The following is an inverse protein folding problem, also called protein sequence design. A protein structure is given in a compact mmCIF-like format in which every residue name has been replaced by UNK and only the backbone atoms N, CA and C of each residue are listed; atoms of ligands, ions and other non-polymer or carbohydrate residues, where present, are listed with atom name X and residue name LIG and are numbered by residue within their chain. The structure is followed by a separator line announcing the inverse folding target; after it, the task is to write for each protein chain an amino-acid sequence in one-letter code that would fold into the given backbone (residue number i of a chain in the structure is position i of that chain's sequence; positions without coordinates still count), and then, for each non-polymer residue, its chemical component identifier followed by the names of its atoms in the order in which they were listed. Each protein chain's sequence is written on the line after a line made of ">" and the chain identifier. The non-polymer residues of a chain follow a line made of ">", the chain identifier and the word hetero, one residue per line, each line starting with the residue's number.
data_IF_486025045167
#
_entry.id   IF_486025045167
#
_cell.length_a   1.000
_cell.length_b   1.000
_cell.length_c   1.000
_cell.angle_alpha   90.00
_cell.angle_beta   90.00
_cell.angle_gamma   90.00
#
_symmetry.space_group_name_H-M   'P 1'
#
loop_
_entity.id
_entity.type
_entity.pdbx_description
1 polymer ?
#
# COMPACT_ATOMS: atom_id res chain seq x y z
N UNK A 1 -32.65 9.88 -40.39
CA UNK A 1 -31.47 10.84 -40.20
C UNK A 1 -31.22 11.78 -41.24
N UNK A 2 -30.30 12.63 -40.80
CA UNK A 2 -30.01 13.51 -42.20
C UNK A 2 -28.95 13.31 -42.44
N UNK A 3 -28.46 13.21 -43.49
CA UNK A 3 -27.05 12.86 -44.14
C UNK A 3 -26.35 13.85 -44.82
N UNK A 4 -25.61 14.68 -44.33
CA UNK A 4 -24.65 15.26 -44.84
C UNK A 4 -23.90 15.05 -46.23
N UNK A 5 -23.99 15.50 -46.85
CA UNK A 5 -23.35 15.42 -48.31
C UNK A 5 -21.70 16.38 -48.27
N UNK A 6 -21.08 15.85 -49.34
CA UNK A 6 -19.68 16.06 -49.87
C UNK A 6 -19.73 17.64 -50.06
N UNK A 7 -20.80 18.49 -50.02
CA UNK A 7 -20.87 19.60 -50.41
C UNK A 7 -21.12 20.69 -49.10
N UNK A 8 -21.35 20.19 -47.87
CA UNK A 8 -21.66 20.79 -46.49
C UNK A 8 -20.66 20.62 -46.16
N UNK A 9 -19.75 19.47 -46.08
CA UNK A 9 -18.16 19.51 -45.56
C UNK A 9 -17.66 20.79 -46.45
N UNK A 10 -17.88 21.00 -47.25
CA UNK A 10 -16.79 21.19 -48.21
C UNK A 10 -17.05 23.37 -48.13
N UNK A 11 -18.57 23.79 -47.65
CA UNK A 11 -18.98 24.45 -46.51
C UNK A 11 -18.38 25.21 -45.44
N UNK A 12 -18.46 24.16 -44.35
CA UNK A 12 -18.09 23.85 -43.73
C UNK A 12 -16.42 24.34 -43.00
N UNK A 13 -15.48 23.45 -43.96
CA UNK A 13 -14.62 24.00 -44.42
C UNK A 13 -13.78 24.88 -44.65
N UNK A 14 -14.34 25.79 -45.71
CA UNK A 14 -14.11 27.15 -46.67
C UNK A 14 -15.08 28.30 -46.22
N UNK A 15 -16.25 28.20 -45.27
CA UNK A 15 -16.42 29.06 -44.44
C UNK A 15 -16.22 29.44 -43.68
N UNK A 16 -15.96 30.73 -42.62
CA UNK A 16 -15.39 30.46 -41.34
C UNK A 16 -17.05 30.50 -40.54
N UNK A 17 -16.93 29.62 -39.77
CA UNK A 17 -17.73 28.92 -38.63
C UNK A 17 -17.31 29.59 -37.58
N UNK A 18 -18.39 30.87 -37.64
CA UNK A 18 -18.91 31.57 -36.05
C UNK A 18 -19.79 30.85 -35.53
N UNK A 19 -19.93 30.10 -34.68
CA UNK A 19 -20.78 29.35 -33.91
C UNK A 19 -20.79 30.17 -32.58
N UNK A 20 -22.21 31.01 -32.34
CA UNK A 20 -22.14 31.64 -30.90
C UNK A 20 -23.15 30.87 -30.14
N UNK A 21 -23.13 29.99 -28.72
CA UNK A 21 -23.84 29.57 -28.46
C UNK A 21 -25.49 30.56 -27.90
N UNK A 22 -26.28 29.84 -28.05
CA UNK A 22 -27.64 29.68 -27.91
C UNK A 22 -27.54 30.43 -26.15
N UNK A 23 -28.20 31.77 -26.22
CA UNK A 23 -28.12 32.15 -24.95
C UNK A 23 -29.03 31.41 -23.70
N UNK A 24 -29.46 30.43 -24.53
CA UNK A 24 -30.22 29.56 -23.02
C UNK A 24 -28.90 28.54 -22.65
N UNK A 25 -28.03 28.21 -23.68
CA UNK A 25 -26.90 27.58 -23.21
C UNK A 25 -25.67 28.14 -21.91
N UNK A 26 -25.88 29.38 -22.11
CA UNK A 26 -24.83 30.52 -21.41
C UNK A 26 -25.34 30.65 -20.43
N UNK A 27 -27.01 30.98 -20.17
CA UNK A 27 -27.52 30.86 -19.02
C UNK A 27 -27.53 29.79 -18.31
N UNK A 28 -27.57 28.45 -18.94
CA UNK A 28 -27.26 27.38 -18.11
C UNK A 28 -25.61 27.18 -17.27
N UNK A 29 -24.81 27.71 -18.31
CA UNK A 29 -23.47 27.96 -17.39
C UNK A 29 -23.12 28.65 -16.63
N UNK A 30 -23.67 29.89 -16.46
CA UNK A 30 -23.60 31.26 -15.38
C UNK A 30 -24.49 30.58 -13.96
N UNK A 31 -25.73 29.69 -14.30
CA UNK A 31 -26.56 29.19 -13.19
C UNK A 31 -25.05 28.23 -12.67
N UNK A 32 -24.71 27.35 -13.31
CA UNK A 32 -23.99 26.17 -12.77
C UNK A 32 -22.60 27.15 -12.04
N UNK A 33 -21.86 27.93 -11.99
CA UNK A 33 -20.99 28.37 -12.12
C UNK A 33 -21.05 29.28 -10.97
N UNK A 34 -22.98 29.57 -10.49
CA UNK A 34 -22.96 30.43 -9.27
C UNK A 34 -23.35 29.26 -8.33
N UNK A 35 -23.92 28.01 -8.92
CA UNK A 35 -23.99 26.73 -7.79
C UNK A 35 -22.69 26.78 -6.94
N UNK A 36 -21.67 26.51 -8.07
CA UNK A 36 -20.04 25.70 -7.72
C UNK A 36 -19.29 26.59 -6.34
N UNK A 37 -19.69 28.05 -6.74
CA UNK A 37 -19.22 29.33 -6.47
C UNK A 37 -19.50 29.37 -4.63
N UNK A 38 -21.15 28.73 -4.47
CA UNK A 38 -21.80 29.05 -3.20
C UNK A 38 -21.46 27.69 -2.43
N UNK A 39 -20.86 26.79 -2.96
CA UNK A 39 -20.89 25.12 -2.29
C UNK A 39 -19.20 25.28 -1.58
N UNK A 40 -18.15 26.34 -2.51
CA UNK A 40 -17.08 26.73 -2.57
C UNK A 40 -17.41 27.96 -0.96
N UNK A 41 -18.07 28.35 -1.24
CA UNK A 41 -18.17 29.97 0.02
C UNK A 41 -19.11 28.85 1.39
N UNK A 42 -19.53 28.14 1.11
CA UNK A 42 -20.03 27.31 2.44
C UNK A 42 -19.56 26.02 3.49
N UNK A 43 -18.23 25.83 2.67
CA UNK A 43 -17.47 24.61 3.46
C UNK A 43 -16.46 25.48 3.58
N UNK A 44 -16.11 26.90 4.19
CA UNK A 44 -14.86 27.24 5.01
C UNK A 44 -15.30 27.67 6.37
N UNK A 45 -15.48 26.40 7.08
CA UNK A 45 -15.34 26.62 8.62
C UNK A 45 -13.76 27.19 8.84
N UNK A 46 -13.91 28.29 9.80
CA UNK A 46 -12.98 29.20 10.09
C UNK A 46 -11.62 28.35 11.57
N UNK A 47 -10.26 28.63 10.71
CA UNK A 47 -9.53 28.05 11.67
C UNK A 47 -8.66 29.42 12.08
N UNK A 48 -8.55 30.18 13.55
CA UNK A 48 -7.94 31.49 13.38
C UNK A 48 -6.28 31.34 13.50
N UNK A 49 -5.94 32.03 12.73
CA UNK A 49 -4.49 32.51 12.62
C UNK A 49 -4.24 34.00 12.90
N UNK A 50 -4.30 33.88 14.33
CA UNK A 50 -3.21 35.89 14.64
C UNK A 50 -2.05 35.08 15.81
N UNK A 51 -0.93 34.82 14.99
CA UNK A 51 -0.13 35.25 16.23
C UNK A 51 1.19 35.87 15.33
N UNK A 52 1.09 37.43 15.59
CA UNK A 52 2.20 38.36 14.73
C UNK A 52 3.23 37.87 15.55
N UNK A 53 4.23 38.08 15.06
CA UNK A 53 6.10 37.81 15.62
C UNK A 53 6.45 39.61 15.33
N UNK A 54 7.44 39.67 15.97
CA UNK A 54 7.95 41.28 15.65
C UNK A 54 9.12 41.11 14.70
N UNK A 55 9.36 42.10 14.04
CA UNK A 55 10.60 42.23 13.00
C UNK A 55 11.86 42.12 14.01
N UNK A 56 12.51 41.60 13.85
CA UNK A 56 14.25 42.05 14.23
C UNK A 56 15.48 41.67 13.28
N UNK A 57 16.30 42.98 13.01
CA UNK A 57 16.82 43.15 11.56
C UNK A 57 18.35 42.70 11.97
N UNK A 58 18.75 41.79 11.24
CA UNK A 58 20.75 41.39 11.00
C UNK A 58 20.41 40.31 10.66
N UNK A 59 20.79 39.91 9.18
CA UNK A 59 22.09 40.80 8.85
C UNK A 59 23.23 39.70 8.33
N UNK A 60 23.07 38.95 7.46
CA UNK A 60 24.60 38.09 6.55
C UNK A 60 23.91 37.58 5.03
N UNK A 61 24.63 37.74 4.34
CA UNK A 61 24.40 37.33 3.01
C UNK A 61 24.45 36.26 2.69
N UNK A 62 23.62 36.09 1.81
CA UNK A 62 23.24 34.98 0.91
C UNK A 62 22.30 35.19 -0.88
N UNK A 63 22.96 35.38 -1.60
CA UNK A 63 22.34 35.51 -2.95
C UNK A 63 21.66 34.73 -3.61
N UNK A 64 20.21 35.08 -3.75
CA UNK A 64 19.38 34.43 -4.19
C UNK A 64 19.34 35.38 -5.70
N UNK A 65 20.26 34.52 -6.83
CA UNK A 65 20.14 34.62 -8.09
C UNK A 65 18.85 34.23 -8.41
N UNK A 66 18.05 35.63 -8.96
CA UNK A 66 16.98 35.22 -9.47
C UNK A 66 16.45 34.42 -10.78
N UNK A 67 16.14 33.28 -10.89
CA UNK A 67 16.09 32.14 -12.22
C UNK A 67 14.93 32.98 -12.52
N UNK A 68 15.27 33.27 -13.78
CA UNK A 68 14.17 33.37 -14.67
C UNK A 68 13.36 32.79 -14.98
N UNK A 69 11.90 33.33 -15.23
CA UNK A 69 10.87 33.02 -16.17
C UNK A 69 10.74 31.64 -16.77
N UNK A 70 10.16 30.86 -16.14
CA UNK A 70 9.65 29.71 -16.79
C UNK A 70 9.01 30.13 -18.36
N UNK A 71 9.97 29.08 -19.39
CA UNK A 71 9.18 29.03 -20.89
C UNK A 71 8.48 27.35 -20.09
N UNK A 72 7.20 28.38 -20.54
CA UNK A 72 5.76 27.39 -20.75
C UNK A 72 6.59 27.12 -22.36
N UNK A 73 6.81 25.75 -22.31
CA UNK A 73 7.06 25.29 -23.91
C UNK A 73 5.99 25.72 -24.72
N UNK A 74 6.19 25.88 -25.75
CA UNK A 74 5.13 26.06 -26.77
C UNK A 74 5.28 25.05 -27.79
N UNK A 75 4.05 23.99 -27.47
CA UNK A 75 3.66 22.96 -28.49
C UNK A 75 3.47 23.82 -29.65
N UNK A 76 4.88 22.62 -30.21
CA UNK A 76 5.09 23.37 -31.87
C UNK A 76 4.32 22.83 -32.67
N UNK A 77 4.26 23.07 -33.88
CA UNK A 77 3.26 21.95 -35.02
C UNK A 77 3.71 20.96 -35.29
N UNK A 78 5.03 20.98 -34.85
CA UNK A 78 5.73 19.32 -34.99
C UNK A 78 4.92 18.48 -33.66
N UNK A 79 5.22 19.06 -32.64
CA UNK A 79 4.33 18.39 -31.49
C UNK A 79 2.80 17.79 -32.07
N UNK A 80 2.10 18.59 -32.34
CA UNK A 80 0.57 18.53 -33.38
C UNK A 80 1.03 17.27 -34.06
N UNK A 81 1.81 17.74 -35.04
CA UNK A 81 2.15 16.19 -35.96
C UNK A 81 2.34 15.18 -35.96
N UNK A 82 2.88 14.69 -34.54
CA UNK A 82 3.42 13.69 -34.41
C UNK A 82 2.66 13.14 -32.96
N UNK A 83 1.21 13.91 -32.93
CA UNK A 83 0.08 13.39 -32.11
C UNK A 83 -1.17 13.03 -33.65
N UNK A 84 -0.68 13.99 -34.31
CA UNK A 84 -1.93 13.40 -35.11
C UNK A 84 -0.89 12.17 -36.16
N UNK A 85 -0.48 12.11 -36.30
CA UNK A 85 0.73 11.21 -37.38
C UNK A 85 -0.18 9.74 -36.24
N UNK A 86 -0.62 8.70 -36.87
CA UNK A 86 -1.05 7.83 -36.05
C UNK A 86 -0.10 6.77 -35.71
N UNK A 87 0.90 6.88 -34.32
CA UNK A 87 1.94 6.11 -33.59
C UNK A 87 0.40 4.80 -34.00
N UNK A 88 1.05 4.18 -34.97
CA UNK A 88 -0.31 2.44 -35.03
C UNK A 88 -0.15 2.20 -33.18
N UNK A 89 -1.20 2.21 -32.79
CA UNK A 89 -1.38 1.75 -31.85
C UNK A 89 -1.43 0.41 -31.22
N UNK A 90 0.02 0.65 -30.48
CA UNK A 90 0.42 -0.76 -29.86
C UNK A 90 -0.35 -1.80 -29.43
N UNK A 91 -0.91 -2.78 -30.12
CA UNK A 91 -2.38 -3.23 -29.39
C UNK A 91 -1.11 -3.68 -28.47
N UNK A 92 -1.61 -4.32 -27.00
CA UNK A 92 -1.14 -4.67 -25.90
C UNK A 92 -1.15 -6.19 -26.60
N UNK A 93 0.35 -6.87 -26.43
CA UNK A 93 0.67 -7.93 -27.12
C UNK A 93 -0.45 -8.93 -25.79
N UNK A 94 -1.61 -9.12 -25.71
CA UNK A 94 -2.36 -9.97 -24.58
C UNK A 94 -1.28 -11.46 -24.75
N UNK A 95 -0.03 -11.54 -24.18
CA UNK A 95 0.37 -12.77 -23.76
C UNK A 95 -0.20 -13.72 -23.80
N UNK A 96 -0.86 -14.65 -24.89
CA UNK A 96 -2.08 -15.54 -24.14
C UNK A 96 -0.71 -16.79 -23.22
N UNK A 97 -1.00 -16.56 -21.57
CA UNK A 97 -0.67 -17.64 -21.08
C UNK A 97 -0.94 -18.76 -21.22
N UNK A 98 -0.56 -19.84 -21.86
CA UNK A 98 -1.25 -21.02 -21.79
C UNK A 98 -0.71 -21.90 -21.07
N UNK A 99 -2.01 -22.96 -20.63
CA UNK A 99 -1.74 -24.06 -19.45
C UNK A 99 -1.30 -23.22 -17.95
N UNK A 100 -0.37 -23.75 -17.25
CA UNK A 100 -0.36 -23.45 -15.73
C UNK A 100 -0.80 -22.00 -15.75
N UNK A 101 -0.03 -21.45 -16.52
CA UNK A 101 0.56 -19.64 -16.22
C UNK A 101 -1.32 -19.31 -16.35
N UNK A 102 -1.99 -19.82 -17.11
CA UNK A 102 -3.26 -19.24 -17.30
C UNK A 102 -3.64 -19.19 -15.76
N UNK A 103 -4.28 -20.41 -15.25
CA UNK A 103 -4.54 -20.58 -14.16
C UNK A 103 -4.20 -20.06 -12.67
N UNK A 104 -2.89 -19.71 -12.81
CA UNK A 104 -1.96 -19.19 -11.62
C UNK A 104 -2.87 -17.57 -11.81
N UNK A 105 -3.21 -16.87 -13.36
CA UNK A 105 -3.64 -15.57 -13.79
C UNK A 105 -4.92 -15.69 -12.98
N UNK A 106 -5.55 -16.47 -13.34
CA UNK A 106 -6.93 -16.98 -12.78
C UNK A 106 -7.04 -16.67 -11.46
N UNK A 107 -6.11 -17.46 -10.92
CA UNK A 107 -6.36 -17.40 -8.94
C UNK A 107 -6.11 -16.14 -9.08
N UNK A 108 -4.64 -15.29 -9.16
CA UNK A 108 -4.46 -13.79 -8.94
C UNK A 108 -6.13 -13.36 -9.10
N UNK A 109 -6.66 -13.25 -10.20
CA UNK A 109 -7.96 -12.46 -10.27
C UNK A 109 -8.97 -12.33 -9.65
N UNK A 110 -9.51 -14.21 -8.97
CA UNK A 110 -10.30 -14.64 -8.31
C UNK A 110 -9.64 -13.75 -6.67
N UNK A 111 -8.32 -13.94 -6.76
CA UNK A 111 -7.70 -13.61 -5.09
C UNK A 111 -7.90 -11.97 -5.41
N UNK A 112 -7.85 -11.13 -6.07
CA UNK A 112 -8.34 -9.38 -6.63
C UNK A 112 -9.69 -9.55 -6.33
N UNK A 113 -10.64 -10.11 -6.59
CA UNK A 113 -12.46 -9.88 -6.90
C UNK A 113 -12.68 -10.56 -5.52
N UNK A 114 -11.84 -11.19 -4.91
CA UNK A 114 -12.87 -12.16 -3.69
C UNK A 114 -13.33 -10.71 -2.14
N UNK A 115 -14.57 -11.17 -1.77
CA UNK A 115 -15.38 -9.98 -0.90
C UNK A 115 -15.86 -10.78 -0.12
N UNK A 116 -16.59 -10.99 0.77
CA UNK A 116 -17.71 -11.75 1.49
C UNK A 116 -18.91 -11.94 1.05
N UNK A 117 -18.86 -11.31 -0.06
CA UNK A 117 -20.46 -11.40 -0.67
C UNK A 117 -20.33 -12.87 -1.66
N UNK A 118 -18.97 -12.64 -2.18
CA UNK A 118 -18.54 -13.79 -3.76
C UNK A 118 -17.78 -14.60 -3.20
N UNK A 119 -17.47 -14.85 -1.53
CA UNK A 119 -16.56 -15.73 -1.32
C UNK A 119 -16.72 -17.04 -1.34
N UNK A 120 -17.22 -17.63 -1.75
CA UNK A 120 -17.21 -19.10 -1.98
C UNK A 120 -17.31 -19.28 -3.46
N UNK A 121 -17.77 -18.59 -4.23
CA UNK A 121 -18.24 -19.01 -5.45
C UNK A 121 -16.44 -18.54 -6.12
N UNK A 122 -16.13 -17.61 -5.70
CA UNK A 122 -14.07 -17.49 -5.75
C UNK A 122 -13.50 -18.45 -5.18
N UNK A 123 -13.48 -18.99 -4.11
CA UNK A 123 -12.95 -19.76 -3.20
C UNK A 123 -12.98 -21.27 -4.21
N UNK A 124 -14.60 -21.42 -4.88
CA UNK A 124 -14.76 -23.02 -5.62
C UNK A 124 -13.52 -22.93 -7.04
N UNK A 125 -14.06 -21.53 -7.61
CA UNK A 125 -12.80 -21.44 -8.79
C UNK A 125 -11.34 -21.66 -8.35
N UNK A 126 -10.99 -21.09 -7.06
CA UNK A 126 -9.56 -21.09 -6.94
C UNK A 126 -9.27 -22.63 -6.29
N UNK A 127 -10.37 -23.31 -6.18
CA UNK A 127 -9.95 -24.46 -5.62
C UNK A 127 -9.75 -25.38 -7.07
N UNK A 128 -10.47 -25.39 -8.18
CA UNK A 128 -10.64 -26.05 -9.47
C UNK A 128 -9.56 -26.08 -10.15
N UNK A 129 -9.09 -24.25 -10.15
CA UNK A 129 -7.79 -24.40 -10.89
C UNK A 129 -6.44 -24.86 -10.03
N UNK A 130 -6.58 -24.85 -8.56
CA UNK A 130 -5.47 -25.42 -8.29
C UNK A 130 -5.54 -27.28 -8.62
N UNK A 131 -6.74 -27.77 -8.86
CA UNK A 131 -7.07 -29.15 -9.12
C UNK A 131 -6.61 -29.42 -10.69
N UNK A 132 -6.67 -28.29 -11.35
CA UNK A 132 -6.25 -28.45 -12.80
C UNK A 132 -4.72 -28.21 -12.80
N UNK A 133 -4.31 -27.64 -11.55
CA UNK A 133 -2.73 -27.74 -11.67
C UNK A 133 -2.16 -28.85 -10.72
N UNK A 134 -2.47 -29.68 -10.33
CA UNK A 134 -2.20 -30.36 -9.61
C UNK A 134 -2.53 -31.90 -10.24
N UNK A 135 -3.41 -32.10 -11.58
CA UNK A 135 -3.63 -33.23 -12.42
C UNK A 135 -2.75 -33.14 -13.27
N UNK A 136 -1.88 -32.26 -13.96
CA UNK A 136 -1.11 -32.73 -14.92
C UNK A 136 0.32 -32.32 -14.64
N UNK A 137 1.20 -32.42 -13.14
CA UNK A 137 2.71 -31.89 -13.24
C UNK A 137 3.60 -32.56 -12.23
N UNK A 138 4.71 -32.61 -12.94
CA UNK A 138 5.75 -33.04 -11.93
C UNK A 138 6.22 -32.17 -10.96
N UNK A 139 5.98 -31.08 -11.06
CA UNK A 139 6.47 -29.88 -10.37
C UNK A 139 5.13 -29.58 -9.15
N UNK A 140 5.07 -30.06 -8.76
CA UNK A 140 3.62 -29.58 -7.56
C UNK A 140 3.96 -28.61 -6.55
N UNK A 141 4.89 -29.01 -5.93
CA UNK A 141 5.54 -28.31 -5.05
C UNK A 141 5.29 -26.39 -5.35
N UNK A 142 6.30 -26.51 -6.46
CA UNK A 142 6.63 -25.24 -6.89
C UNK A 142 5.62 -24.11 -7.16
N UNK A 143 4.50 -24.72 -7.98
CA UNK A 143 3.37 -24.12 -8.47
C UNK A 143 2.65 -23.93 -7.13
N UNK A 144 2.23 -24.79 -6.38
CA UNK A 144 2.01 -24.72 -4.93
C UNK A 144 2.76 -23.26 -4.28
N UNK A 145 3.65 -23.34 -4.46
CA UNK A 145 4.32 -21.92 -3.44
C UNK A 145 4.54 -20.51 -4.35
N UNK A 146 4.20 -20.56 -5.75
CA UNK A 146 3.57 -19.96 -6.76
C UNK A 146 2.44 -19.22 -6.03
N UNK A 147 1.53 -20.00 -5.97
CA UNK A 147 -0.18 -19.72 -5.42
C UNK A 147 0.02 -19.23 -4.23
N UNK A 148 0.54 -19.76 -3.55
CA UNK A 148 0.72 -19.53 -1.91
C UNK A 148 1.28 -17.99 -2.07
N UNK A 149 2.16 -17.44 -2.92
CA UNK A 149 3.17 -16.06 -3.00
C UNK A 149 1.94 -15.59 -3.35
N UNK A 150 1.26 -15.63 -4.23
CA UNK A 150 0.16 -14.79 -4.93
C UNK A 150 -1.04 -14.50 -3.79
N UNK A 151 -1.54 -15.35 -2.86
CA UNK A 151 -2.12 -15.11 -1.46
C UNK A 151 -1.37 -14.16 -0.74
N UNK A 152 -0.17 -14.74 -0.31
CA UNK A 152 0.79 -13.31 0.52
C UNK A 152 0.97 -12.16 -0.32
N UNK A 153 1.14 -11.80 -1.55
CA UNK A 153 1.23 -10.49 -1.98
C UNK A 153 0.26 -9.97 -1.94
N UNK A 154 -0.98 -10.28 -2.17
CA UNK A 154 -2.71 -10.04 -1.95
C UNK A 154 -3.34 -9.55 -0.70
N UNK A 155 -2.70 -10.58 0.11
CA UNK A 155 -2.29 -9.87 1.35
C UNK A 155 -1.70 -9.21 2.24
N UNK A 156 -0.87 -8.88 1.27
CA UNK A 156 -0.06 -7.47 1.95
C UNK A 156 -0.25 -6.63 0.92
N UNK A 157 -1.13 -6.24 -0.04
CA UNK A 157 -1.74 -4.96 -0.43
C UNK A 157 -2.71 -4.26 -0.11
N UNK A 158 -3.33 -5.15 0.91
CA UNK A 158 -4.60 -4.70 1.62
C UNK A 158 -5.03 -5.64 2.98
N UNK A 159 -4.86 -4.82 4.12
CA UNK A 159 -4.41 -4.90 5.08
C UNK A 159 -6.34 -4.82 5.37
N UNK A 160 -7.00 -4.49 4.93
CA UNK A 160 -8.44 -4.61 5.40
C UNK A 160 -9.15 -5.75 5.25
N UNK A 161 -8.55 -6.98 4.24
CA UNK A 161 -8.77 -8.31 3.50
C UNK A 161 -7.75 -8.97 4.58
N UNK A 162 -7.09 -8.68 5.51
CA UNK A 162 -6.08 -9.92 6.36
C UNK A 162 -7.00 -10.64 6.88
N UNK A 163 -8.26 -10.69 7.17
CA UNK A 163 -9.24 -11.44 7.85
C UNK A 163 -9.66 -12.42 6.87
N UNK A 164 -9.95 -11.94 6.12
CA UNK A 164 -10.96 -12.88 4.51
C UNK A 164 -10.05 -13.84 3.71
N UNK A 165 -8.31 -13.04 3.98
CA UNK A 165 -7.39 -13.88 3.53
C UNK A 165 -6.76 -14.79 4.16
N UNK A 166 -7.20 -14.83 5.58
CA UNK A 166 -6.77 -16.04 6.43
C UNK A 166 -7.86 -17.10 6.62
N UNK A 167 -8.74 -16.88 6.32
CA UNK A 167 -10.30 -17.87 5.61
C UNK A 167 -9.92 -18.74 4.63
N UNK A 168 -9.46 -18.00 3.42
CA UNK A 168 -9.47 -18.33 2.03
C UNK A 168 -8.08 -19.12 2.60
N UNK A 169 -6.74 -19.13 3.06
CA UNK A 169 -5.90 -20.04 2.85
C UNK A 169 -6.19 -20.94 4.57
N UNK A 170 -6.96 -20.68 5.00
CA UNK A 170 -7.49 -22.16 5.82
C UNK A 170 -8.19 -22.79 5.08
N UNK A 171 -9.21 -22.75 4.33
CA UNK A 171 -9.94 -23.73 3.72
C UNK A 171 -8.86 -24.05 2.47
N UNK A 172 -8.06 -23.59 2.19
CA UNK A 172 -7.33 -24.27 1.19
C UNK A 172 -6.25 -24.95 1.82
N UNK A 173 -5.18 -24.31 2.78
CA UNK A 173 -4.75 -25.64 3.86
C UNK A 173 -4.98 -26.92 4.12
N UNK A 174 -6.87 -27.04 4.76
CA UNK A 174 -7.38 -27.96 5.24
C UNK A 174 -7.89 -29.07 3.87
N UNK A 175 -7.23 -28.26 2.35
CA UNK A 175 -8.10 -29.46 1.05
C UNK A 175 -6.60 -29.64 1.27
N UNK A 176 -5.27 -29.08 0.91
CA UNK A 176 -4.00 -29.12 0.51
C UNK A 176 -2.69 -29.11 1.15
N UNK A 177 -2.59 -30.10 2.20
CA UNK A 177 -1.61 -30.34 2.91
C UNK A 177 -0.31 -29.78 2.60
N UNK A 178 0.24 -29.46 1.83
CA UNK A 178 1.61 -28.47 1.49
C UNK A 178 1.30 -27.21 1.68
N UNK A 179 0.10 -26.50 1.88
CA UNK A 179 0.32 -25.21 2.15
C UNK A 179 1.11 -25.07 4.04
N UNK A 180 0.83 -25.94 4.56
CA UNK A 180 1.10 -26.19 5.42
C UNK A 180 2.52 -26.32 5.82
N UNK A 181 3.36 -26.90 4.74
CA UNK A 181 4.72 -26.83 4.98
C UNK A 181 5.60 -25.38 4.26
N UNK A 182 4.37 -24.92 3.01
CA UNK A 182 5.30 -23.71 2.79
C UNK A 182 4.84 -22.22 3.71
N UNK A 183 4.08 -22.32 4.17
CA UNK A 183 3.46 -21.29 5.34
C UNK A 183 4.73 -20.84 6.16
N UNK A 184 5.46 -21.96 6.59
CA UNK A 184 7.02 -21.99 7.45
C UNK A 184 8.08 -20.62 6.56
N UNK A 185 8.25 -21.38 5.43
CA UNK A 185 8.67 -20.48 4.05
C UNK A 185 8.63 -18.95 4.80
N UNK A 186 7.46 -18.87 4.46
CA UNK A 186 6.49 -17.11 3.88
C UNK A 186 6.85 -16.46 5.17
N UNK A 187 6.93 -17.03 6.94
CA UNK A 187 7.32 -17.01 7.76
C UNK A 187 8.95 -15.92 8.40
N UNK A 188 9.42 -16.90 7.68
CA UNK A 188 11.25 -16.75 7.61
C UNK A 188 10.77 -15.61 6.37
N UNK A 189 10.87 -15.78 5.65
CA UNK A 189 10.54 -14.82 4.19
C UNK A 189 10.51 -12.89 4.54
N UNK A 190 9.12 -13.34 6.05
CA UNK A 190 8.83 -11.74 6.58
C UNK A 190 9.66 -11.14 7.29
N UNK A 191 10.46 -12.51 8.37
CA UNK A 191 11.53 -11.95 9.11
C UNK A 191 12.94 -11.25 8.50
N UNK A 192 13.55 -11.85 7.52
CA UNK A 192 14.35 -11.36 6.72
C UNK A 192 14.02 -10.14 5.89
N UNK A 193 12.52 -9.93 5.60
CA UNK A 193 12.14 -8.45 4.46
C UNK A 193 11.87 -7.32 5.35
N UNK A 194 11.98 -7.70 7.07
CA UNK A 194 11.90 -6.27 8.10
C UNK A 194 13.57 -6.34 8.56
N UNK A 195 14.52 -7.03 8.21
CA UNK A 195 16.22 -6.64 8.70
C UNK A 195 16.37 -5.95 7.46
N UNK A 196 15.76 -5.70 5.92
CA UNK A 196 15.89 -5.13 4.79
C UNK A 196 15.23 -3.97 4.67
N UNK A 197 15.03 -3.22 6.22
CA UNK A 197 14.05 -1.76 6.13
C UNK A 197 15.72 -0.94 5.71
N UNK A 198 15.38 0.01 4.86
CA UNK A 198 16.42 1.17 4.34
C UNK A 198 15.67 2.59 4.49
N UNK A 199 16.00 3.18 5.14
CA UNK A 199 15.44 4.74 4.57
C UNK A 199 15.94 5.31 3.68
N UNK A 200 15.19 5.59 2.49
CA UNK A 200 15.53 6.33 1.68
C UNK A 200 14.94 7.72 1.89
N UNK A 201 15.53 8.95 1.71
CA UNK A 201 15.14 10.33 1.39
C UNK A 201 14.67 11.04 0.18
N UNK A 202 13.14 11.21 0.23
CA UNK A 202 12.83 11.99 -0.85
C UNK A 202 13.18 12.66 -1.50
N UNK A 203 14.42 13.43 -0.94
CA UNK A 203 14.82 14.57 -1.68
C UNK A 203 16.07 13.83 -2.49
N UNK A 204 16.69 12.61 -2.54
CA UNK A 204 17.44 12.13 -2.97
C UNK A 204 17.00 11.53 -4.29
N UNK A 205 16.26 10.83 -3.71
CA UNK A 205 15.21 9.38 -4.82
C UNK A 205 14.29 9.10 -4.57
N UNK A 206 13.50 10.04 -5.30
CA UNK A 206 11.96 9.81 -4.87
C UNK A 206 11.05 8.58 -5.34
N UNK A 207 11.29 8.01 -6.32
CA UNK A 207 11.12 6.72 -6.57
C UNK A 207 11.43 5.56 -5.68
N UNK A 208 12.61 5.71 -4.98
CA UNK A 208 13.19 4.80 -3.82
C UNK A 208 12.38 4.88 -2.58
N UNK A 209 12.07 6.31 -2.50
CA UNK A 209 10.85 6.42 -1.42
C UNK A 209 9.50 5.98 -1.20
N UNK A 210 9.40 6.25 -2.55
CA UNK A 210 7.42 5.29 -2.52
C UNK A 210 7.94 4.39 -2.17
N UNK A 211 9.06 3.56 -3.15
CA UNK A 211 8.85 1.75 -3.14
C UNK A 211 8.89 2.04 -1.90
N UNK A 212 10.18 2.42 -0.75
CA UNK A 212 10.03 2.16 0.33
C UNK A 212 8.72 2.06 1.37
N UNK A 213 8.36 3.27 1.22
CA UNK A 213 6.53 3.26 1.87
C UNK A 213 5.55 2.46 1.67
N UNK A 214 5.86 1.97 0.35
CA UNK A 214 4.66 0.70 -0.67
C UNK A 214 5.11 -0.46 0.38
N UNK A 215 6.90 -0.59 0.49
CA UNK A 215 7.33 -2.11 1.37
C UNK A 215 6.60 -1.66 3.20
N UNK A 216 7.13 -1.11 3.51
CA UNK A 216 6.31 -0.51 4.78
C UNK A 216 4.73 -0.74 5.12
N UNK A 217 3.92 -0.39 4.01
CA UNK A 217 2.82 -0.43 3.92
C UNK A 217 1.82 -2.37 4.15
N UNK A 218 2.99 -2.65 2.93
CA UNK A 218 3.25 -4.01 2.90
C UNK A 218 3.57 -5.27 4.13
N UNK A 219 4.70 -4.68 5.31
CA UNK A 219 4.79 -5.16 6.40
C UNK A 219 3.74 -5.14 6.73
N UNK A 220 2.84 -4.30 7.05
CA UNK A 220 2.08 -3.51 7.61
C UNK A 220 0.73 -4.44 7.82
N UNK A 221 0.40 -4.58 6.45
CA UNK A 221 -0.31 -5.53 6.07
C UNK A 221 -0.61 -6.94 6.30
N UNK A 222 0.87 -7.03 6.36
CA UNK A 222 1.40 -8.98 6.72
C UNK A 222 1.24 -9.02 7.92
N UNK A 223 1.95 -7.56 9.15
CA UNK A 223 1.84 -7.85 10.45
C UNK A 223 0.05 -8.38 10.89
N UNK A 224 -0.45 -7.58 10.43
CA UNK A 224 -2.05 -7.89 10.61
C UNK A 224 -2.59 -9.10 10.02
N UNK A 225 -2.06 -9.92 8.56
CA UNK A 225 -2.21 -10.98 8.09
C UNK A 225 -2.10 -11.94 8.84
N UNK A 226 -0.94 -12.26 9.69
CA UNK A 226 0.27 -12.75 10.56
C UNK A 226 -1.12 -13.41 11.38
N UNK A 227 -1.40 -12.09 12.20
CA UNK A 227 -2.47 -12.48 13.21
C UNK A 227 -3.57 -12.89 13.68
N UNK A 228 -4.25 -12.93 12.04
CA UNK A 228 -5.52 -13.83 11.47
C UNK A 228 -5.08 -15.17 11.19
N UNK A 229 -4.14 -15.27 10.80
CA UNK A 229 -3.48 -16.72 10.65
C UNK A 229 -3.53 -17.60 12.14
N UNK A 230 -2.70 -16.60 12.84
CA UNK A 230 -2.91 -17.39 14.59
C UNK A 230 -4.30 -17.65 14.86
N UNK A 231 -4.75 -16.81 14.72
CA UNK A 231 -6.27 -16.87 15.27
C UNK A 231 -6.98 -17.82 15.00
N UNK A 232 -7.05 -17.82 13.35
CA UNK A 232 -7.61 -19.41 12.22
C UNK A 232 -6.69 -20.53 13.46
N UNK A 233 -5.87 -20.91 14.07
CA UNK A 233 -5.19 -21.76 13.78
C UNK A 233 -4.38 -22.35 12.89
N UNK A 234 -4.21 -21.21 11.47
CA UNK A 234 -3.07 -21.69 11.06
C UNK A 234 -1.66 -21.65 11.10
N UNK A 235 -0.81 -20.86 11.77
CA UNK A 235 -0.04 -20.94 12.80
C UNK A 235 0.19 -21.11 13.96
N UNK A 236 1.20 -21.47 14.55
CA UNK A 236 1.18 -21.61 15.77
C UNK A 236 1.56 -20.55 17.13
N UNK A 237 0.92 -20.11 18.24
CA UNK A 237 0.93 -19.26 19.00
C UNK A 237 2.68 -18.87 19.25
N UNK A 238 3.49 -20.18 19.11
CA UNK A 238 4.56 -20.05 20.07
C UNK A 238 5.95 -18.98 18.55
N UNK A 239 5.52 -19.73 17.11
CA UNK A 239 6.23 -19.24 15.66
C UNK A 239 5.81 -17.55 16.06
N UNK A 240 4.35 -17.59 16.18
CA UNK A 240 4.38 -16.20 16.34
C UNK A 240 4.74 -14.98 17.51
N UNK A 241 4.91 -15.70 18.51
CA UNK A 241 6.01 -14.97 19.65
C UNK A 241 7.28 -15.20 19.68
N UNK A 242 7.81 -15.83 18.66
CA UNK A 242 8.91 -16.06 18.25
C UNK A 242 9.62 -14.64 17.23
N UNK A 243 8.34 -14.56 16.35
CA UNK A 243 8.64 -13.65 15.47
C UNK A 243 8.67 -12.14 15.95
N UNK A 244 7.78 -12.13 17.21
CA UNK A 244 7.96 -10.80 17.96
C UNK A 244 9.12 -10.87 18.54
N UNK A 245 9.80 -11.73 19.33
CA UNK A 245 10.79 -11.84 20.41
C UNK A 245 12.05 -11.50 19.00
N UNK A 246 12.06 -12.06 18.06
CA UNK A 246 12.80 -11.42 17.02
C UNK A 246 12.96 -10.16 16.39
N UNK A 247 11.55 -9.29 16.35
CA UNK A 247 11.79 -8.17 15.98
C UNK A 247 11.87 -7.18 17.55
N UNK A 248 11.49 -7.43 18.63
CA UNK A 248 12.09 -6.78 19.95
C UNK A 248 13.79 -6.89 19.52
N UNK A 249 14.55 -8.21 19.38
CA UNK A 249 15.72 -8.15 19.46
C UNK A 249 16.24 -7.30 18.29
N UNK A 250 15.93 -7.37 17.00
CA UNK A 250 16.56 -5.98 16.43
C UNK A 250 16.62 -4.74 16.83
N UNK A 251 14.92 -3.97 17.18
CA UNK A 251 15.21 -3.14 17.98
C UNK A 251 16.04 -2.74 19.12
N UNK A 252 16.24 -3.66 20.15
CA UNK A 252 17.09 -3.65 21.19
C UNK A 252 18.49 -3.28 20.17
N UNK A 253 18.93 -3.95 19.37
CA UNK A 253 20.37 -3.74 18.80
C UNK A 253 20.22 -2.27 18.12
N UNK A 254 18.90 -2.24 16.80
CA UNK A 254 19.30 -0.60 16.32
C UNK A 254 18.81 0.18 16.89
N UNK A 255 18.75 0.66 18.21
CA UNK A 255 18.47 1.84 19.04
C UNK A 255 19.80 2.30 19.38
N UNK A 256 20.72 1.56 19.26
CA UNK A 256 21.91 2.25 19.74
C UNK A 256 22.99 2.19 18.39
N UNK A 257 22.64 1.73 17.72
CA UNK A 257 23.37 1.99 16.28
C UNK A 257 22.80 3.29 15.96
N UNK A 258 24.05 4.56 15.08
CA UNK A 258 23.37 5.54 13.96
C UNK A 258 22.83 5.37 12.94
N UNK A 259 21.96 6.07 12.49
CA UNK A 259 21.37 6.35 11.65
C UNK A 259 20.41 5.02 10.88
N UNK A 260 19.63 4.30 12.53
CA UNK A 260 18.84 3.59 12.17
C UNK A 260 17.51 4.42 12.80
N UNK A 261 17.53 5.33 12.35
CA UNK A 261 16.06 5.65 13.30
C UNK A 261 14.63 5.42 12.39
N UNK A 262 14.81 5.54 11.18
CA UNK A 262 13.59 4.94 10.48
C UNK A 262 13.11 3.83 10.64
N UNK A 263 14.28 2.55 10.71
CA UNK A 263 14.38 1.04 10.80
C UNK A 263 13.32 0.80 12.32
N UNK A 264 13.93 1.65 13.27
CA UNK A 264 13.56 1.48 14.45
C UNK A 264 11.85 1.95 14.66
N UNK A 265 11.81 2.79 13.67
CA UNK A 265 10.07 3.22 13.86
C UNK A 265 9.07 2.39 13.01
N UNK A 266 9.78 1.76 11.48
CA UNK A 266 9.11 1.04 11.18
C UNK A 266 8.96 -0.53 12.08
N UNK A 267 9.69 -1.33 12.10
CA UNK A 267 9.50 -1.82 13.29
C UNK A 267 8.50 -2.18 14.46
N UNK A 268 8.79 -0.52 15.03
CA UNK A 268 7.88 -0.64 15.75
C UNK A 268 6.35 -0.30 15.50
N UNK A 269 6.43 -0.43 14.36
CA UNK A 269 4.97 0.25 13.87
C UNK A 269 3.77 -1.42 13.44
N UNK A 270 5.06 -2.34 13.27
CA UNK A 270 4.82 -3.56 13.14
C UNK A 270 4.29 -4.17 14.61
N UNK A 271 5.20 -4.22 15.43
CA UNK A 271 4.77 -4.58 16.53
C UNK A 271 3.54 -4.00 16.82
N UNK A 272 3.53 -3.06 17.37
CA UNK A 272 2.31 -2.08 17.47
C UNK A 272 0.85 -2.90 17.10
N UNK A 273 1.04 -3.40 15.65
CA UNK A 273 -0.21 -4.19 14.84
C UNK A 273 -0.26 -5.77 16.06
N UNK A 274 1.08 -5.98 15.90
CA UNK A 274 1.06 -7.44 16.52
C UNK A 274 0.07 -7.54 18.12
N UNK A 275 1.30 -7.11 18.45
CA UNK A 275 1.21 -7.21 19.82
C UNK A 275 -0.15 -6.87 20.74
N UNK A 276 -0.80 -6.12 20.62
CA UNK A 276 -2.48 -5.50 21.59
C UNK A 276 -3.08 -6.90 20.54
N UNK A 277 -3.19 -6.89 19.59
CA UNK A 277 -3.73 -8.20 19.00
C UNK A 277 -4.17 -9.55 19.68
N UNK A 278 -3.09 -9.96 19.65
CA UNK A 278 -2.74 -11.05 19.90
C UNK A 278 -3.13 -11.90 21.48
N UNK A 279 -2.91 -10.69 22.53
CA UNK A 279 -3.23 -10.96 23.82
C UNK A 279 -4.34 -11.54 24.98
N UNK A 280 -5.22 -11.52 24.10
CA UNK A 280 -6.02 -12.66 24.41
C UNK A 280 -6.18 -14.48 24.46
N UNK A 281 -5.05 -14.71 23.65
CA UNK A 281 -4.50 -15.70 22.66
C UNK A 281 -2.75 -16.72 23.89
N UNK A 282 -2.31 -15.14 23.73
CA UNK A 282 -1.10 -15.47 24.37
C UNK A 282 -0.58 -15.25 25.75
N UNK A 283 -1.70 -15.02 26.48
CA UNK A 283 -1.28 -14.23 28.08
C UNK A 283 -0.58 -15.23 28.90
N UNK A 284 -1.60 -16.56 28.84
CA UNK A 284 -0.78 -17.78 29.48
C UNK A 284 0.65 -17.87 29.56
N UNK A 285 1.64 -17.53 28.37
CA UNK A 285 2.08 -18.14 27.92
C UNK A 285 3.98 -18.00 28.60
N UNK A 286 4.88 -18.04 28.77
CA UNK A 286 6.14 -18.23 29.02
C UNK A 286 6.46 -16.62 28.29
N UNK A 287 6.50 -16.92 27.02
CA UNK A 287 7.38 -15.82 26.01
C UNK A 287 6.48 -14.65 26.13
N UNK A 288 5.30 -14.56 26.49
CA UNK A 288 4.40 -13.38 26.59
C UNK A 288 4.80 -12.66 27.61
N UNK A 289 5.28 -12.95 28.72
CA UNK A 289 5.50 -11.93 30.00
C UNK A 289 7.30 -11.54 29.54
N UNK A 290 8.03 -12.46 28.88
CA UNK A 290 9.21 -11.71 28.20
C UNK A 290 9.01 -10.45 26.96
N UNK A 291 7.98 -10.84 26.19
CA UNK A 291 7.41 -9.57 25.03
C UNK A 291 6.98 -8.63 25.89
N UNK A 292 5.98 -8.92 27.13
CA UNK A 292 5.20 -7.60 28.18
C UNK A 292 6.28 -6.83 28.68
N UNK A 293 7.25 -7.42 29.27
CA UNK A 293 8.88 -6.93 29.89
C UNK A 293 9.59 -6.13 29.04
N UNK A 294 9.53 -6.75 27.79
CA UNK A 294 10.30 -5.39 26.62
C UNK A 294 9.18 -4.81 26.13
N UNK A 295 8.61 -4.54 26.12
CA UNK A 295 7.40 -3.71 25.56
C UNK A 295 7.60 -2.24 26.79
N UNK A 296 7.45 -2.75 28.26
CA UNK A 296 7.38 -2.06 29.37
C UNK A 296 8.57 -1.57 29.19
N UNK A 297 9.61 -2.24 29.17
CA UNK A 297 10.95 -1.57 29.28
C UNK A 297 11.66 -0.47 27.81
N UNK A 298 10.94 -0.79 27.00
CA UNK A 298 11.36 0.26 25.90
C UNK A 298 10.40 1.81 25.78
N UNK A 299 9.22 1.13 26.69
CA UNK A 299 8.47 2.41 26.72
C UNK A 299 8.67 3.94 28.17
N UNK A 300 10.04 2.96 28.41
CA UNK A 300 10.48 3.99 29.83
C UNK A 300 11.79 4.50 29.19
N UNK A 301 12.36 3.91 28.43
CA UNK A 301 13.57 4.82 27.41
C UNK A 301 13.55 6.13 27.32
N UNK A 302 14.40 7.01 27.05
CA UNK A 302 14.14 8.26 26.99
C UNK A 302 15.07 8.05 25.44
N UNK A 303 14.35 8.62 23.87
CA UNK A 303 14.76 9.01 23.03
C UNK A 303 16.49 10.08 22.66
N UNK A 304 16.38 11.12 23.85
CA UNK A 304 18.24 11.67 24.07
C UNK A 304 19.08 10.55 24.37
N UNK A 305 19.13 9.47 25.17
CA UNK A 305 19.90 8.60 25.95
C UNK A 305 20.17 7.12 24.46
N UNK A 306 19.51 7.61 23.11
CA UNK A 306 19.69 6.55 22.44
C UNK A 306 19.93 6.68 21.25
N UNK A 307 20.62 6.28 20.21
CA UNK A 307 21.04 7.13 18.95
C UNK A 307 20.12 7.07 17.93
N UNK A 308 19.14 5.96 17.86
CA UNK A 308 17.69 5.93 16.93
C UNK A 308 17.09 5.34 17.45
N UNK A 309 16.55 5.90 18.58
CA UNK A 309 15.25 5.62 19.26
C UNK A 309 14.42 7.04 19.27
N UNK A 310 13.41 7.20 18.49
CA UNK A 310 12.63 8.56 18.41
C UNK A 310 11.56 8.26 19.14
N UNK A 311 11.18 9.68 20.32
CA UNK A 311 9.80 10.13 21.21
C UNK A 311 8.37 9.12 20.12
N UNK A 312 8.14 9.23 18.82
CA UNK A 312 7.38 8.51 18.17
C UNK A 312 7.14 7.08 18.40
N UNK A 313 8.09 6.27 18.53
CA UNK A 313 8.57 4.76 19.05
C UNK A 313 7.86 4.60 19.84
N UNK A 314 8.80 5.53 21.06
CA UNK A 314 8.60 5.65 22.49
C UNK A 314 6.78 5.24 22.89
N UNK A 315 6.63 6.75 22.39
CA UNK A 315 4.95 6.81 22.53
C UNK A 315 4.07 5.54 21.84
N UNK A 316 4.55 5.12 21.31
CA UNK A 316 3.66 3.76 20.61
C UNK A 316 3.93 2.49 21.45
N UNK A 317 5.40 2.42 22.12
CA UNK A 317 5.64 1.79 23.49
C UNK A 317 4.54 2.19 24.44
N UNK A 318 4.35 3.14 25.00
CA UNK A 318 3.53 3.57 25.92
C UNK A 318 1.84 3.25 25.29
N UNK A 319 1.62 3.51 24.54
CA UNK A 319 0.01 3.46 23.79
C UNK A 319 0.10 1.48 23.82
N UNK A 320 1.09 1.16 23.65
CA UNK A 320 0.44 -0.32 23.53
C UNK A 320 1.02 -0.98 25.05
N UNK A 321 1.62 -0.30 26.05
CA UNK A 321 1.44 -0.61 27.01
C UNK A 321 -0.23 -0.43 27.72
N UNK A 322 -0.74 1.23 27.53
CA UNK A 322 -2.19 0.72 27.59
C UNK A 322 -3.03 -0.03 27.08
N UNK A 323 -2.85 -0.38 25.85
CA UNK A 323 -3.81 -1.18 25.26
C UNK A 323 -3.89 -2.43 26.22
N UNK A 324 -2.63 -2.99 26.79
CA UNK A 324 -2.33 -4.50 27.18
C UNK A 324 -2.88 -4.24 28.54
N UNK A 325 -3.03 -2.81 29.52
CA UNK A 325 -3.64 -3.09 30.52
C UNK A 325 -4.97 -2.96 30.55
N UNK A 326 -5.86 -2.48 29.43
CA UNK A 326 -7.47 -2.97 29.06
C UNK A 326 -7.69 -4.10 29.35
#
# INVERSE_FOLDING_TARGET
>A
MPQYTLTDFNTIMFGKFEYTLPENINNIICKLQEEVNLYISSTQTETPTTYEKPVKKSGSHYSHKKSGRSHTKQVTDEDWEAVRNPVPFKATVIDKKEGIEKSINDIRVCLNKISAKNYKSQLETIIENINNILLDNENKIEDMKTIVKAIFDIASNNKFFSELYADLYKELGDKFPEFNSIIEEFLVQYKENVKEIVYVDPNTDYDKFCNYNKSNDKRKALSAFLVNLMKKQIITTDLLLDIILYLQGLITKYIDEPNRLNEVEEITENLFIIIPNIKAECSSLENWNVILTNVTECSKLKAKDRQSLSSRAIFKYMDMVDKLNK
#
